data_IF_645936557594
#
_entry.id   IF_645936557594
#
_cell.length_a   1.000
_cell.length_b   1.000
_cell.length_c   1.000
_cell.angle_alpha   90.00
_cell.angle_beta   90.00
_cell.angle_gamma   90.00
#
_symmetry.space_group_name_H-M   'P 1'
#
loop_
_entity.id
_entity.type
_entity.pdbx_description
1 polymer ?
#
# COMPACT_ATOMS: atom_id res chain seq x y z
N UNK A 1 -35.89 -11.94 28.92
CA UNK A 1 -36.89 -10.63 27.89
C UNK A 1 -36.30 -10.39 26.72
N UNK A 2 -36.23 -12.03 26.38
CA UNK A 2 -37.14 -11.74 24.95
C UNK A 2 -36.89 -10.68 24.00
N UNK A 3 -35.78 -10.79 22.98
CA UNK A 3 -35.33 -9.52 22.23
C UNK A 3 -36.67 -9.85 20.27
N UNK A 4 -37.22 -8.79 21.10
CA UNK A 4 -37.85 -7.74 19.49
C UNK A 4 -38.12 -8.67 17.99
N UNK A 5 -37.59 -9.95 18.11
CA UNK A 5 -37.77 -10.53 16.44
C UNK A 5 -39.08 -11.21 16.49
N UNK A 6 -39.59 -11.51 17.51
CA UNK A 6 -40.79 -12.27 17.26
C UNK A 6 -42.27 -11.49 17.07
N UNK A 7 -41.96 -9.94 17.72
CA UNK A 7 -42.93 -9.46 17.24
C UNK A 7 -43.33 -9.42 16.05
N UNK A 8 -42.61 -8.50 15.29
CA UNK A 8 -42.67 -8.43 13.81
C UNK A 8 -43.44 -9.45 12.74
N UNK A 9 -42.92 -10.24 13.10
CA UNK A 9 -43.72 -12.28 12.61
C UNK A 9 -45.28 -11.96 12.68
N UNK A 10 -45.67 -11.77 14.37
CA UNK A 10 -46.78 -12.06 14.76
C UNK A 10 -47.93 -10.62 13.77
N UNK A 11 -47.75 -9.49 13.65
CA UNK A 11 -48.34 -8.73 13.04
C UNK A 11 -48.72 -8.68 11.63
N UNK A 12 -48.05 -9.70 10.95
CA UNK A 12 -47.95 -9.87 8.89
C UNK A 12 -48.80 -11.13 8.93
N UNK A 13 -49.58 -11.62 10.11
CA UNK A 13 -50.49 -12.44 10.31
C UNK A 13 -51.64 -12.69 10.28
N UNK A 14 -52.07 -11.26 10.85
CA UNK A 14 -53.31 -10.67 10.85
C UNK A 14 -53.44 -10.18 9.72
N UNK A 15 -53.40 -10.26 8.82
CA UNK A 15 -53.30 -9.43 7.07
C UNK A 15 -54.34 -10.75 6.33
N UNK A 16 -54.38 -11.95 6.29
CA UNK A 16 -55.07 -13.14 5.55
C UNK A 16 -55.64 -14.11 5.92
N UNK A 17 -57.36 -14.15 6.37
CA UNK A 17 -57.90 -15.10 7.10
C UNK A 17 -58.27 -16.41 6.37
N UNK A 18 -57.74 -16.75 5.69
CA UNK A 18 -57.29 -18.03 4.68
C UNK A 18 -55.84 -19.09 4.55
N UNK A 19 -55.71 -19.19 5.67
CA UNK A 19 -54.97 -20.65 5.89
C UNK A 19 -55.46 -21.30 7.09
N UNK A 20 -56.61 -22.84 6.57
CA UNK A 20 -57.23 -23.53 7.66
C UNK A 20 -56.20 -24.68 7.13
N UNK A 21 -55.36 -24.97 8.06
CA UNK A 21 -54.61 -26.24 8.36
C UNK A 21 -55.39 -27.26 8.63
N UNK A 22 -55.04 -28.25 7.75
CA UNK A 22 -55.34 -29.63 8.08
C UNK A 22 -54.51 -30.56 7.16
N UNK A 23 -53.57 -31.19 7.11
CA UNK A 23 -53.62 -32.09 8.40
C UNK A 23 -52.33 -32.76 8.62
N UNK A 24 -52.00 -33.75 9.87
CA UNK A 24 -51.08 -34.85 10.18
C UNK A 24 -50.90 -35.98 8.96
N UNK A 25 -49.99 -36.58 8.74
CA UNK A 25 -49.18 -37.93 8.59
C UNK A 25 -47.74 -38.16 8.10
N UNK A 26 -47.36 -38.69 9.47
CA UNK A 26 -45.80 -39.23 9.07
C UNK A 26 -44.40 -38.85 8.55
N UNK A 27 -43.96 -38.98 9.82
CA UNK A 27 -42.16 -39.14 9.68
C UNK A 27 -42.17 -40.39 8.74
N UNK A 28 -40.46 -40.17 7.83
CA UNK A 28 -39.89 -41.57 7.40
C UNK A 28 -39.22 -41.55 7.66
N UNK A 29 -39.17 -42.34 8.53
CA UNK A 29 -38.14 -43.96 8.72
C UNK A 29 -37.67 -44.67 7.89
N UNK A 30 -36.96 -45.08 7.11
CA UNK A 30 -36.48 -46.12 6.60
C UNK A 30 -37.20 -46.87 5.57
N UNK A 31 -36.50 -47.11 4.15
CA UNK A 31 -37.02 -48.35 3.51
C UNK A 31 -38.32 -48.38 2.52
N UNK A 32 -38.15 -48.42 1.46
CA UNK A 32 -38.38 -48.75 0.44
C UNK A 32 -38.25 -48.32 -0.96
N UNK A 33 -37.54 -48.62 -1.91
CA UNK A 33 -37.52 -48.08 -3.11
C UNK A 33 -38.24 -48.84 -3.68
N UNK A 34 -39.51 -48.43 -4.64
CA UNK A 34 -40.45 -48.91 -5.13
C UNK A 34 -40.34 -47.82 -6.85
N UNK A 35 -39.58 -48.12 -7.77
CA UNK A 35 -39.80 -48.62 -8.93
C UNK A 35 -40.52 -47.75 -9.83
N UNK A 36 -39.80 -46.88 -11.12
CA UNK A 36 -40.48 -46.96 -12.24
C UNK A 36 -41.31 -45.21 -11.97
N UNK A 37 -41.00 -44.24 -12.26
CA UNK A 37 -41.02 -43.44 -13.02
C UNK A 37 -39.77 -42.03 -13.34
N UNK A 38 -39.13 -42.09 -14.32
CA UNK A 38 -37.84 -41.44 -14.54
C UNK A 38 -37.79 -40.19 -14.36
N UNK A 39 -37.40 -39.23 -13.96
CA UNK A 39 -36.95 -37.64 -13.91
C UNK A 39 -35.49 -37.59 -14.35
N UNK A 40 -35.52 -37.85 -15.54
CA UNK A 40 -33.93 -37.61 -16.51
C UNK A 40 -34.93 -36.32 -16.61
N UNK A 41 -34.34 -34.69 -15.95
CA UNK A 41 -34.55 -33.42 -16.05
C UNK A 41 -34.29 -32.19 -15.59
N UNK A 42 -33.32 -32.58 -14.74
CA UNK A 42 -32.00 -31.45 -14.19
C UNK A 42 -30.56 -31.76 -14.93
N UNK A 43 -30.09 -32.33 -15.49
CA UNK A 43 -29.35 -32.83 -15.80
C UNK A 43 -28.58 -31.78 -17.15
N UNK A 44 -27.64 -31.37 -17.03
CA UNK A 44 -26.47 -30.55 -17.85
C UNK A 44 -26.31 -28.84 -17.24
N UNK A 45 -27.86 -28.58 -17.36
CA UNK A 45 -28.04 -26.97 -16.82
C UNK A 45 -27.27 -26.47 -15.41
N UNK A 46 -27.38 -27.11 -14.44
CA UNK A 46 -27.22 -26.68 -13.66
C UNK A 46 -25.46 -27.15 -13.36
N UNK A 47 -24.94 -28.06 -13.89
CA UNK A 47 -23.04 -28.71 -13.79
C UNK A 47 -22.58 -27.78 -14.43
N UNK A 48 -23.64 -27.01 -15.81
CA UNK A 48 -22.95 -25.86 -16.50
C UNK A 48 -22.99 -24.91 -15.91
N UNK A 49 -23.69 -24.23 -15.17
CA UNK A 49 -23.80 -23.34 -14.57
C UNK A 49 -22.72 -23.27 -13.01
N UNK A 50 -22.34 -24.33 -12.19
CA UNK A 50 -21.44 -24.55 -11.50
C UNK A 50 -20.32 -24.43 -11.98
N UNK A 51 -19.78 -25.10 -13.33
CA UNK A 51 -18.93 -25.01 -14.10
C UNK A 51 -18.22 -23.32 -14.83
N UNK A 52 -19.29 -23.14 -15.21
CA UNK A 52 -19.40 -21.53 -14.71
C UNK A 52 -18.80 -20.88 -14.20
N UNK A 53 -19.34 -21.00 -13.05
CA UNK A 53 -19.19 -20.23 -11.67
C UNK A 53 -17.68 -20.31 -11.33
N UNK A 54 -17.36 -21.40 -11.43
CA UNK A 54 -16.29 -21.83 -11.04
C UNK A 54 -15.30 -21.18 -11.76
N UNK A 55 -14.88 -21.62 -13.73
CA UNK A 55 -14.48 -20.70 -14.46
C UNK A 55 -14.44 -19.20 -14.10
N UNK A 56 -15.45 -18.42 -13.42
CA UNK A 56 -15.44 -17.36 -13.32
C UNK A 56 -14.64 -16.96 -11.83
N UNK A 57 -14.73 -17.77 -10.94
CA UNK A 57 -13.94 -17.59 -9.34
C UNK A 57 -12.52 -17.82 -9.97
N UNK A 58 -12.29 -18.70 -10.94
CA UNK A 58 -10.46 -18.81 -11.88
C UNK A 58 -9.87 -17.81 -11.95
N UNK A 59 -11.14 -17.14 -12.71
CA UNK A 59 -10.50 -15.81 -13.92
C UNK A 59 -10.18 -14.72 -12.88
N UNK A 60 -11.46 -14.59 -11.62
CA UNK A 60 -11.43 -13.36 -10.61
C UNK A 60 -9.74 -13.31 -10.09
N UNK A 61 -9.69 -14.64 -9.32
CA UNK A 61 -8.53 -15.37 -8.88
C UNK A 61 -7.25 -14.64 -9.68
N UNK A 62 -7.14 -14.96 -11.02
CA UNK A 62 -6.45 -14.80 -11.78
C UNK A 62 -5.83 -13.67 -11.87
N UNK A 63 -7.29 -12.73 -12.21
CA UNK A 63 -6.36 -11.07 -12.28
C UNK A 63 -6.30 -10.63 -10.62
N UNK A 64 -6.99 -11.04 -10.04
CA UNK A 64 -6.23 -10.35 -8.68
C UNK A 64 -4.61 -10.18 -8.55
N UNK A 65 -4.40 -12.04 -9.16
CA UNK A 65 -2.77 -12.35 -9.29
C UNK A 65 -2.03 -11.40 -9.97
N UNK A 66 -2.68 -11.28 -10.83
CA UNK A 66 -2.30 -10.45 -12.25
C UNK A 66 -1.70 -8.86 -11.88
N UNK A 67 -2.94 -8.55 -11.08
CA UNK A 67 -3.10 -7.41 -10.85
C UNK A 67 -1.87 -6.85 -9.47
N UNK A 68 -1.72 -7.79 -8.74
CA UNK A 68 -0.78 -8.04 -7.36
C UNK A 68 0.89 -8.11 -7.90
N UNK A 69 1.05 -9.00 -9.46
CA UNK A 69 2.06 -9.20 -10.21
C UNK A 69 2.53 -7.24 -10.13
N UNK A 70 1.49 -6.85 -11.10
CA UNK A 70 1.60 -5.64 -11.36
C UNK A 70 1.49 -4.36 -10.60
N UNK A 71 1.31 -4.79 -9.37
CA UNK A 71 1.04 -3.93 -8.10
C UNK A 71 2.83 -4.18 -7.79
N UNK A 72 2.82 -4.88 -7.33
CA UNK A 72 4.25 -5.64 -7.36
C UNK A 72 5.60 -5.05 -8.07
N UNK A 73 5.12 -4.54 -9.20
CA UNK A 73 6.26 -4.35 -10.05
C UNK A 73 6.27 -2.40 -9.82
N UNK A 74 5.58 -2.11 -9.44
CA UNK A 74 5.82 -0.97 -8.80
C UNK A 74 5.91 -0.27 -7.13
N UNK A 75 5.36 -1.76 -6.35
CA UNK A 75 5.92 -1.31 -5.36
C UNK A 75 7.49 -1.54 -4.66
N UNK A 76 8.11 -2.07 -5.82
CA UNK A 76 9.34 -2.70 -5.51
C UNK A 76 10.19 -0.87 -6.11
N UNK A 77 9.76 -0.58 -6.54
CA UNK A 77 10.09 1.27 -6.94
C UNK A 77 9.92 1.94 -6.06
N UNK A 78 8.85 1.92 -4.55
CA UNK A 78 8.87 2.45 -3.15
C UNK A 78 9.44 2.25 -2.11
N UNK A 79 10.30 0.82 -1.96
CA UNK A 79 10.95 0.55 -1.43
C UNK A 79 12.26 0.75 -1.10
N UNK A 80 12.92 1.92 -2.11
CA UNK A 80 14.20 2.61 -1.98
C UNK A 80 13.74 3.29 -0.31
N UNK A 81 13.83 2.39 0.50
CA UNK A 81 14.47 3.22 1.57
C UNK A 81 14.87 4.15 2.14
N UNK A 82 14.40 5.43 2.52
CA UNK A 82 15.01 6.95 1.82
C UNK A 82 16.09 6.71 2.95
N UNK A 83 16.88 5.99 2.22
CA UNK A 83 18.63 5.76 2.82
C UNK A 83 19.13 6.75 3.25
N UNK A 84 19.41 7.12 4.66
CA UNK A 84 20.22 8.03 4.85
C UNK A 84 19.47 9.58 4.97
N UNK A 85 17.98 9.66 4.82
CA UNK A 85 17.24 10.53 5.38
C UNK A 85 16.64 10.78 7.00
N UNK A 86 17.23 11.30 7.62
CA UNK A 86 16.99 11.93 8.84
C UNK A 86 15.83 12.87 9.29
N UNK A 87 14.56 12.57 9.66
CA UNK A 87 13.67 13.39 9.61
C UNK A 87 13.38 14.85 10.24
N UNK A 88 14.21 14.67 10.98
CA UNK A 88 14.33 16.10 11.84
C UNK A 88 15.34 17.50 10.78
N UNK A 89 16.21 16.66 10.64
CA UNK A 89 17.64 17.61 9.17
C UNK A 89 16.31 18.10 7.91
N UNK A 90 15.77 17.02 7.54
CA UNK A 90 14.74 17.34 6.23
C UNK A 90 13.37 18.16 6.70
N UNK A 91 12.87 18.12 7.76
CA UNK A 91 11.94 19.16 8.04
C UNK A 91 12.73 20.26 8.05
N UNK A 92 13.70 20.86 8.60
CA UNK A 92 14.70 21.73 8.77
C UNK A 92 15.21 22.44 7.34
N UNK A 93 15.78 21.23 6.75
CA UNK A 93 15.95 21.80 5.01
C UNK A 93 14.30 22.40 4.29
N UNK A 94 13.73 21.87 4.78
CA UNK A 94 12.46 22.41 3.75
C UNK A 94 12.30 24.00 4.10
N UNK A 95 12.19 24.01 5.54
CA UNK A 95 12.18 25.35 6.22
C UNK A 95 13.04 26.46 5.96
N UNK A 96 14.36 25.64 5.51
CA UNK A 96 15.70 26.47 5.11
C UNK A 96 15.26 27.16 3.64
N UNK A 97 14.18 26.13 2.73
CA UNK A 97 14.52 26.61 1.55
C UNK A 97 13.08 27.43 1.12
N UNK A 98 12.08 27.42 2.02
CA UNK A 98 10.80 28.22 2.10
C UNK A 98 11.52 29.69 2.72
N UNK A 99 12.36 29.54 3.50
CA UNK A 99 13.00 31.04 4.33
C UNK A 99 13.97 32.10 3.11
N UNK A 100 13.90 32.86 3.83
CA UNK A 100 14.75 34.34 3.45
C UNK A 100 16.10 34.01 3.80
N UNK A 101 17.31 35.14 3.05
CA UNK A 101 18.50 34.85 3.17
C UNK A 101 19.58 35.11 4.29
N UNK A 102 18.48 36.00 4.86
CA UNK A 102 18.82 35.91 6.61
C UNK A 102 18.18 35.08 7.26
N UNK A 103 17.28 34.12 7.37
CA UNK A 103 16.91 33.32 8.13
C UNK A 103 17.29 32.14 7.91
N UNK A 104 17.64 31.82 6.61
CA UNK A 104 19.08 30.74 5.87
C UNK A 104 19.80 30.58 6.95
N UNK A 105 20.61 31.56 7.68
CA UNK A 105 21.82 31.42 7.99
C UNK A 105 21.78 31.18 9.35
N UNK A 106 20.48 31.44 10.02
CA UNK A 106 19.85 30.87 11.57
C UNK A 106 20.02 29.51 11.01
N UNK A 107 18.82 29.11 10.53
CA UNK A 107 18.60 27.99 10.35
C UNK A 107 19.61 26.95 9.83
N UNK A 108 20.78 27.74 9.01
CA UNK A 108 21.93 26.43 9.00
C UNK A 108 22.80 26.24 10.50
N UNK A 109 22.78 27.56 11.60
CA UNK A 109 23.26 27.06 12.53
C UNK A 109 22.30 25.80 13.54
N UNK A 110 21.01 25.83 13.21
CA UNK A 110 20.03 25.08 13.98
C UNK A 110 20.61 23.47 13.43
N UNK A 111 20.40 23.30 11.79
CA UNK A 111 21.25 22.21 11.10
C UNK A 111 22.56 21.61 11.45
N UNK A 112 23.39 22.68 12.10
CA UNK A 112 24.73 22.39 12.36
C UNK A 112 24.44 21.81 14.10
N UNK A 113 23.53 22.48 14.44
CA UNK A 113 23.43 21.60 16.03
C UNK A 113 22.65 20.23 16.05
N UNK A 114 22.42 20.36 15.19
CA UNK A 114 21.33 18.58 15.21
C UNK A 114 22.04 17.73 14.63
N UNK A 115 22.51 18.30 13.71
CA UNK A 115 23.64 17.80 12.72
C UNK A 115 25.11 16.73 14.03
N UNK A 116 25.30 17.77 14.94
CA UNK A 116 26.41 17.30 16.09
C UNK A 116 25.78 16.48 16.90
N UNK A 117 24.59 16.61 17.25
CA UNK A 117 23.74 15.44 18.18
C UNK A 117 23.47 14.00 17.43
N UNK A 118 23.69 14.06 16.61
CA UNK A 118 23.69 12.34 15.48
C UNK A 118 24.48 11.59 16.07
N UNK A 119 24.72 10.25 16.48
CA UNK A 119 25.37 9.23 16.95
C UNK A 119 25.90 7.82 16.14
N UNK A 120 26.70 7.45 15.70
CA UNK A 120 27.00 6.22 15.05
C UNK A 120 26.88 6.25 13.38
N UNK A 121 25.98 5.79 13.11
CA UNK A 121 26.09 5.73 11.08
C UNK A 121 25.29 6.80 10.62
N UNK A 122 24.45 7.42 11.81
CA UNK A 122 23.55 8.83 11.17
C UNK A 122 24.17 10.22 11.30
N UNK A 123 25.71 10.37 11.82
CA UNK A 123 26.23 11.40 11.92
C UNK A 123 26.91 11.48 10.71
N UNK A 124 27.34 10.49 9.68
CA UNK A 124 27.71 10.88 8.39
C UNK A 124 26.54 11.01 7.53
N UNK A 125 25.40 11.19 7.74
CA UNK A 125 24.48 11.71 7.03
C UNK A 125 24.28 13.60 7.47
N UNK A 126 24.24 13.54 8.88
CA UNK A 126 24.24 14.73 9.03
C UNK A 126 25.47 15.66 8.57
N UNK A 127 26.63 14.93 8.64
CA UNK A 127 27.91 15.93 7.48
C UNK A 127 27.44 16.13 6.41
N UNK A 128 26.72 15.38 5.20
CA UNK A 128 26.23 15.62 4.25
C UNK A 128 25.21 16.75 4.05
N UNK A 129 24.50 16.47 5.06
CA UNK A 129 23.56 17.58 4.97
C UNK A 129 24.65 18.90 4.99
N UNK A 130 25.25 19.46 6.36
CA UNK A 130 25.90 20.15 6.22
C UNK A 130 26.63 21.21 5.18
N UNK A 131 27.23 19.69 4.61
CA UNK A 131 28.09 19.81 3.37
C UNK A 131 26.72 20.38 1.93
N UNK A 132 26.15 19.90 1.81
CA UNK A 132 24.98 20.56 1.35
C UNK A 132 24.31 21.37 1.56
N UNK A 133 23.90 21.87 2.32
CA UNK A 133 23.16 23.08 2.73
C UNK A 133 24.22 24.80 2.72
N UNK A 134 25.60 24.26 2.77
CA UNK A 134 26.61 24.81 2.46
C UNK A 134 26.75 25.43 0.81
N UNK A 135 26.94 24.71 0.11
CA UNK A 135 27.18 24.34 -1.24
C UNK A 135 25.69 25.15 -1.84
N UNK A 136 24.61 25.25 -1.21
CA UNK A 136 23.44 25.71 -1.37
C UNK A 136 23.47 27.08 -1.29
N UNK A 137 23.62 27.36 0.34
CA UNK A 137 24.00 28.98 0.21
C UNK A 137 25.11 29.71 -0.93
N UNK A 138 26.54 28.94 -1.06
CA UNK A 138 27.53 29.28 -1.94
C UNK A 138 27.15 29.12 -3.20
N UNK A 139 26.47 28.23 -4.29
CA UNK A 139 26.13 28.33 -5.22
C UNK A 139 24.49 28.02 -5.76
N UNK A 140 23.20 28.54 -4.64
CA UNK A 140 22.28 29.11 -5.13
C UNK A 140 20.90 27.57 -5.63
N UNK A 141 20.27 27.64 -5.84
CA UNK A 141 18.95 26.51 -6.05
C UNK A 141 19.41 25.71 -7.34
N UNK A 142 20.38 25.98 -8.07
CA UNK A 142 20.30 24.98 -8.81
C UNK A 142 21.39 24.34 -8.59
N UNK A 143 21.76 24.10 -7.35
CA UNK A 143 22.94 23.35 -7.08
C UNK A 143 22.40 21.56 -6.98
N UNK A 144 21.49 21.49 -6.46
CA UNK A 144 21.07 20.51 -6.27
C UNK A 144 20.72 19.74 -7.59
N UNK A 145 19.95 20.48 -8.26
CA UNK A 145 19.92 19.55 -9.94
C UNK A 145 21.02 19.27 -10.48
N UNK A 146 22.04 19.87 -10.39
CA UNK A 146 23.08 19.85 -11.29
C UNK A 146 23.57 19.06 -10.61
N UNK A 147 24.29 18.64 -9.59
CA UNK A 147 24.73 17.38 -8.07
C UNK A 147 24.11 16.19 -8.35
N UNK A 148 22.82 16.17 -8.57
CA UNK A 148 21.88 15.04 -8.69
C UNK A 148 22.34 14.53 -10.06
N UNK A 149 22.59 15.32 -11.35
CA UNK A 149 22.42 14.94 -12.53
C UNK A 149 24.55 14.43 -12.95
N UNK A 150 24.93 15.15 -12.31
CA UNK A 150 26.14 14.84 -11.72
C UNK A 150 26.35 13.21 -11.34
N UNK A 151 25.77 13.42 -9.87
CA UNK A 151 25.86 11.69 -9.37
C UNK A 151 25.14 10.84 -9.86
N UNK A 152 23.74 11.02 -11.01
CA UNK A 152 23.39 10.37 -11.94
C UNK A 152 24.25 9.89 -12.85
N UNK A 153 25.21 10.62 -13.50
CA UNK A 153 26.00 10.00 -14.72
C UNK A 153 27.09 9.03 -14.50
N UNK A 154 27.54 9.26 -12.79
CA UNK A 154 28.94 8.70 -12.01
C UNK A 154 28.25 7.43 -11.86
N UNK A 155 27.23 7.12 -11.69
CA UNK A 155 26.32 5.97 -11.17
C UNK A 155 25.86 5.06 -12.51
N UNK A 156 25.55 5.71 -13.20
CA UNK A 156 25.52 4.97 -14.51
C UNK A 156 26.95 4.95 -15.58
N UNK A 157 28.29 4.93 -14.76
CA UNK A 157 29.23 4.34 -15.01
C UNK A 157 29.57 3.24 -14.39
N UNK A 158 30.21 1.93 -14.52
CA UNK A 158 30.99 0.81 -14.01
C UNK A 158 31.97 1.49 -12.38
N UNK A 159 31.32 1.09 -10.96
CA UNK A 159 32.15 1.59 -10.37
C UNK A 159 31.99 1.08 -9.22
N UNK A 160 32.99 0.90 -8.25
CA UNK A 160 32.80 0.23 -7.25
C UNK A 160 31.79 0.19 -6.32
N UNK A 161 30.87 -0.81 -5.97
CA UNK A 161 29.50 -1.21 -5.16
C UNK A 161 30.05 -0.30 -3.62
N UNK A 162 30.89 -0.08 -2.86
CA UNK A 162 30.75 1.16 -1.67
C UNK A 162 31.29 2.76 -2.27
N UNK A 163 31.40 2.86 -2.87
CA UNK A 163 31.00 4.69 -3.80
C UNK A 163 30.14 4.28 -4.49
N UNK A 164 29.23 3.95 -4.96
CA UNK A 164 28.04 3.51 -5.57
C UNK A 164 27.19 3.97 -4.80
N UNK A 165 27.17 3.25 -3.07
CA UNK A 165 26.09 2.92 -2.21
C UNK A 165 26.25 4.74 -1.43
N UNK A 166 27.89 5.48 -1.33
CA UNK A 166 28.05 6.81 -1.05
C UNK A 166 27.19 7.89 -2.10
N UNK A 167 27.30 7.69 -3.46
CA UNK A 167 26.26 8.43 -4.48
C UNK A 167 25.13 7.81 -3.97
N UNK A 168 24.75 7.23 -4.01
CA UNK A 168 22.74 6.96 -4.03
C UNK A 168 22.86 8.08 -2.86
N UNK A 169 23.29 7.55 -1.44
CA UNK A 169 23.54 8.49 -0.18
C UNK A 169 23.31 10.00 -0.33
N UNK A 170 23.94 10.35 -1.21
CA UNK A 170 23.80 11.73 -1.26
C UNK A 170 22.85 12.34 -2.16
N UNK A 171 22.67 11.62 -3.15
CA UNK A 171 21.64 11.81 -4.00
C UNK A 171 20.15 11.86 -3.78
N UNK A 172 20.12 11.08 -2.72
CA UNK A 172 18.69 10.56 -1.98
C UNK A 172 18.75 11.46 -1.09
N UNK A 173 19.81 12.56 -0.30
CA UNK A 173 19.80 14.05 0.53
C UNK A 173 19.53 15.07 -0.15
N UNK A 174 20.31 15.05 -1.54
CA UNK A 174 20.17 16.21 -2.38
C UNK A 174 18.88 16.36 -2.90
N UNK A 175 17.84 15.10 -3.15
CA UNK A 175 16.37 15.44 -3.67
C UNK A 175 15.50 16.32 -2.79
N UNK A 176 15.90 16.33 -1.18
CA UNK A 176 15.07 16.89 -0.28
C UNK A 176 15.59 18.64 -0.63
N UNK A 177 16.52 19.30 -1.30
CA UNK A 177 16.92 19.97 -1.59
C UNK A 177 16.20 20.65 -3.27
N UNK A 178 15.69 19.91 -3.93
CA UNK A 178 15.28 19.91 -5.13
C UNK A 178 13.78 19.96 -5.36
#
# INVERSE_FOLDING_TARGET
MMTSATAQVELMNQANPYYKGVCHIALAQEGHCRLDEVLLGTDSHMAMLELLANLLLELATLMQVLYWALASSSSRFVNACFTGIVASLDALVKEFLSASNEEKKAIFSWIVGEADQLKGSTARYGKIYLKATKSFMEKGADYAKNEMERLQRMLNKSICPAKATKFTLKKNILSTFA
#
